data_IF_566010395756
#
_entry.id   IF_566010395756
#
_cell.length_a   1.000
_cell.length_b   1.000
_cell.length_c   1.000
_cell.angle_alpha   90.00
_cell.angle_beta   90.00
_cell.angle_gamma   90.00
#
_symmetry.space_group_name_H-M   'P 1'
#
loop_
_entity.id
_entity.type
_entity.pdbx_description
1 polymer ?
#
# COMPACT_ATOMS: atom_id res chain seq x y z
N UNK A 1 -13.46 -9.47 1.71
CA UNK A 1 -12.03 -9.18 1.20
C UNK A 1 -11.22 -9.46 2.49
N UNK A 2 -9.91 -9.91 1.58
CA UNK A 2 -8.97 -10.95 2.26
C UNK A 2 -7.63 -9.98 3.08
N UNK A 3 -7.12 -9.57 4.17
CA UNK A 3 -6.12 -9.12 4.44
C UNK A 3 -4.94 -9.89 4.32
N UNK A 4 -4.86 -10.18 2.87
CA UNK A 4 -3.25 -11.28 2.43
C UNK A 4 -3.75 -11.45 0.69
N UNK A 5 -2.69 -11.62 0.15
CA UNK A 5 -3.31 -11.90 -1.40
C UNK A 5 -2.39 -13.94 -1.11
N UNK A 6 -3.11 -14.72 -1.73
CA UNK A 6 -2.41 -16.03 -2.10
C UNK A 6 -0.67 -16.08 -2.27
N UNK A 7 -0.33 -17.03 -2.25
CA UNK A 7 1.22 -16.97 -2.34
C UNK A 7 1.43 -17.20 -3.81
N UNK A 8 0.30 -17.93 -4.39
CA UNK A 8 0.58 -17.78 -6.33
C UNK A 8 0.41 -16.56 -6.86
N UNK A 9 -0.50 -15.76 -6.31
CA UNK A 9 -0.76 -14.53 -6.11
C UNK A 9 0.43 -13.84 -6.04
N UNK A 10 0.88 -13.53 -4.82
CA UNK A 10 2.53 -12.74 -4.11
C UNK A 10 3.46 -13.23 -5.28
N UNK A 11 3.93 -14.54 -5.95
CA UNK A 11 4.61 -14.79 -6.21
C UNK A 11 4.93 -13.98 -7.88
N UNK A 12 3.22 -13.60 -8.23
CA UNK A 12 3.39 -13.17 -9.73
C UNK A 12 3.53 -11.57 -9.47
N UNK A 13 3.50 -10.75 -8.54
CA UNK A 13 3.44 -9.64 -8.41
C UNK A 13 4.94 -9.05 -9.33
N UNK A 14 4.42 -8.13 -10.13
CA UNK A 14 5.62 -7.03 -10.40
C UNK A 14 6.75 -6.84 -9.34
N UNK A 15 7.82 -6.12 -9.27
CA UNK A 15 9.26 -5.82 -8.31
C UNK A 15 8.36 -4.52 -7.58
N UNK A 16 7.56 -3.31 -8.16
CA UNK A 16 7.08 -2.48 -7.38
C UNK A 16 5.59 -2.90 -6.75
N UNK A 17 4.74 -3.76 -7.20
CA UNK A 17 3.92 -3.99 -6.92
C UNK A 17 3.82 -5.16 -5.30
N UNK A 18 5.41 -5.88 -5.37
CA UNK A 18 5.70 -6.99 -4.35
C UNK A 18 6.35 -5.84 -3.09
N UNK A 19 6.73 -4.74 -3.66
CA UNK A 19 7.68 -3.85 -2.53
C UNK A 19 6.14 -3.24 -1.98
N UNK A 20 5.65 -2.67 -2.42
CA UNK A 20 4.32 -2.27 -1.81
C UNK A 20 3.54 -2.86 -0.74
N UNK A 21 3.34 -4.41 -1.51
CA UNK A 21 2.88 -5.44 -0.82
C UNK A 21 3.31 -5.60 0.63
N UNK A 22 4.98 -5.81 0.26
CA UNK A 22 5.72 -6.36 1.72
C UNK A 22 5.59 -4.93 2.37
N UNK A 23 5.63 -4.04 2.15
CA UNK A 23 5.67 -2.81 2.46
C UNK A 23 4.03 -2.69 3.78
N UNK A 24 3.40 -3.05 3.34
CA UNK A 24 1.79 -2.74 3.75
C UNK A 24 1.81 -4.10 4.65
N UNK A 25 1.85 -5.35 4.60
CA UNK A 25 2.20 -6.60 5.22
C UNK A 25 3.25 -6.40 6.50
N UNK A 26 4.14 -5.21 6.58
CA UNK A 26 4.57 -4.98 7.47
C UNK A 26 3.87 -4.44 9.23
N UNK A 27 2.38 -4.20 8.59
CA UNK A 27 1.65 -3.35 9.39
C UNK A 27 1.93 -1.59 9.67
N UNK A 28 2.37 -0.82 8.66
CA UNK A 28 2.77 -0.09 8.50
C UNK A 28 2.40 0.77 7.57
N UNK A 29 1.91 1.89 8.01
CA UNK A 29 0.89 3.36 6.82
C UNK A 29 2.04 3.76 5.67
N UNK A 30 1.54 3.33 4.98
CA UNK A 30 2.35 3.80 3.56
C UNK A 30 1.45 5.02 3.14
N UNK A 31 2.32 6.26 2.80
CA UNK A 31 2.20 7.30 2.13
C UNK A 31 2.56 7.86 0.62
N UNK A 32 2.27 8.99 -0.22
CA UNK A 32 3.24 9.00 -0.58
C UNK A 32 4.82 8.55 -1.16
N UNK A 33 4.78 9.73 0.06
CA UNK A 33 6.18 10.77 0.63
C UNK A 33 7.20 9.49 0.96
N UNK A 34 6.39 8.34 1.26
CA UNK A 34 6.78 6.90 2.00
C UNK A 34 7.41 6.43 0.52
N UNK A 35 6.42 6.32 -0.55
CA UNK A 35 6.44 5.39 -1.50
C UNK A 35 7.42 5.71 -2.23
N UNK A 36 7.56 7.07 -2.99
CA UNK A 36 8.87 8.15 -3.09
C UNK A 36 9.86 7.86 -2.52
N UNK A 37 10.32 8.33 -1.76
CA UNK A 37 11.83 8.49 -0.79
C UNK A 37 12.09 6.90 -0.55
N UNK A 38 11.51 6.38 0.25
CA UNK A 38 11.45 4.94 0.51
C UNK A 38 12.31 4.04 -0.20
N UNK A 39 10.57 3.62 -0.69
CA UNK A 39 10.46 2.49 -1.80
C UNK A 39 10.65 2.18 -3.11
N UNK A 40 11.18 3.87 -3.88
CA UNK A 40 11.52 4.41 -4.66
C UNK A 40 10.48 3.96 -5.81
N UNK A 41 9.11 3.85 -5.41
CA UNK A 41 7.50 4.02 -6.19
C UNK A 41 7.52 5.26 -6.49
N UNK A 42 7.09 5.47 -7.63
CA UNK A 42 6.51 6.77 -7.88
C UNK A 42 5.32 7.11 -7.96
N UNK A 43 4.61 5.88 -8.58
CA UNK A 43 3.20 6.06 -8.78
C UNK A 43 2.47 5.03 -7.76
N UNK A 44 2.22 5.16 -7.08
CA UNK A 44 2.03 4.91 -5.50
C UNK A 44 0.57 4.30 -5.83
N UNK A 45 -0.24 5.74 -6.33
CA UNK A 45 -1.94 5.16 -6.46
C UNK A 45 -2.12 4.25 -7.19
N UNK A 46 -1.25 4.32 -8.24
CA UNK A 46 -1.72 2.84 -9.56
C UNK A 46 -0.96 1.36 -8.77
N UNK A 47 0.00 1.63 -7.85
CA UNK A 47 -0.14 0.42 -7.32
C UNK A 47 -1.25 -0.63 -6.06
N UNK A 48 -1.48 0.51 -5.02
CA UNK A 48 -2.79 0.72 -4.15
C UNK A 48 -3.89 -0.71 -5.34
N UNK A 49 -3.92 0.20 -6.88
CA UNK A 49 -5.41 0.24 -6.98
C UNK A 49 -4.96 -1.12 -7.68
N UNK A 50 -4.15 -1.48 -8.42
CA UNK A 50 -3.78 -3.10 -8.39
C UNK A 50 -3.83 -3.82 -7.84
N UNK A 51 -3.34 -3.76 -6.67
CA UNK A 51 -3.66 -4.64 -5.43
C UNK A 51 -4.28 -4.62 -4.75
N UNK A 52 -5.32 -4.00 -4.82
CA UNK A 52 -7.18 -3.62 -4.69
C UNK A 52 -7.52 -4.87 -5.66
N UNK A 53 -7.23 -4.73 -7.42
CA UNK A 53 -8.10 -5.06 -7.70
C UNK A 53 -7.69 -7.33 -7.70
N UNK A 54 -6.45 -7.73 -7.15
CA UNK A 54 -5.94 -8.72 -7.05
C UNK A 54 -6.64 -9.12 -5.68
N UNK A 55 -7.43 -8.62 -4.83
CA UNK A 55 -8.33 -8.68 -3.79
C UNK A 55 -7.57 -8.53 -2.05
N UNK A 56 -6.98 -7.40 -2.56
CA UNK A 56 -6.10 -6.93 -0.73
C UNK A 56 -6.76 -6.09 0.01
N UNK A 57 -7.24 -5.82 0.99
CA UNK A 57 -8.15 -5.53 1.53
C UNK A 57 -7.45 -4.25 2.08
N UNK A 58 -6.92 -3.20 1.32
CA UNK A 58 -5.89 -1.88 1.34
C UNK A 58 -7.17 -0.58 1.57
N UNK A 59 -7.37 -0.16 3.30
CA UNK A 59 -7.99 0.83 3.41
C UNK A 59 -6.87 2.32 2.77
N UNK A 60 -7.95 3.10 3.22
CA UNK A 60 -7.20 4.50 2.96
C UNK A 60 -7.82 5.57 3.75
N UNK A 61 -7.15 6.53 4.12
CA UNK A 61 -7.60 7.49 4.92
C UNK A 61 -6.99 9.36 4.56
N UNK A 62 -7.57 10.35 4.63
CA UNK A 62 -7.07 11.33 4.11
C UNK A 62 -6.58 12.16 5.67
N UNK A 63 -5.21 12.29 5.62
CA UNK A 63 -4.59 13.16 7.00
C UNK A 63 -4.18 14.26 6.36
N UNK A 64 -4.16 15.53 7.47
CA UNK A 64 -3.09 16.57 7.13
C UNK A 64 -1.65 16.78 7.35
N UNK A 65 -0.76 17.32 7.01
CA UNK A 65 0.62 17.68 7.73
C UNK A 65 0.33 19.09 8.45
N UNK A 66 1.66 19.15 8.77
CA UNK A 66 1.55 20.35 10.23
C UNK A 66 1.13 21.48 9.17
N UNK A 67 1.71 21.77 7.52
CA UNK A 67 0.63 22.87 6.87
C UNK A 67 -0.51 22.74 6.89
N UNK A 68 -1.00 21.70 7.16
CA UNK A 68 -2.86 21.66 6.33
C UNK A 68 -2.86 20.75 5.43
N UNK A 69 -1.96 20.59 4.63
CA UNK A 69 -1.64 19.97 3.53
C UNK A 69 -2.19 18.80 3.32
N UNK A 70 -3.37 18.22 2.79
CA UNK A 70 -4.03 16.79 2.90
C UNK A 70 -3.25 16.07 2.24
N UNK A 71 -3.10 14.40 2.79
CA UNK A 71 -2.59 14.08 1.90
C UNK A 71 -3.29 12.48 2.38
N UNK A 72 -3.06 11.17 1.34
CA UNK A 72 -3.73 9.96 1.90
C UNK A 72 -2.67 9.08 2.20
N UNK A 73 -3.27 8.35 3.24
CA UNK A 73 -2.27 7.54 4.00
C UNK A 73 -3.36 6.08 3.58
N UNK A 74 -2.45 4.79 3.30
CA UNK A 74 -2.79 3.60 2.88
C UNK A 74 -2.69 2.34 4.24
N UNK A 75 -3.19 1.68 4.76
CA UNK A 75 -2.44 0.43 5.56
C UNK A 75 -3.59 -0.61 4.77
N UNK A 76 -3.26 -1.79 5.73
CA UNK A 76 -4.25 -3.37 5.60
C UNK A 76 -4.37 -3.48 7.22
N UNK A 77 -5.69 -3.88 7.48
CA UNK A 77 -5.68 -4.22 9.37
C UNK A 77 -5.65 -5.41 9.04
N UNK A 78 -4.45 -5.73 9.87
CA UNK A 78 -3.95 -7.19 10.00
C UNK A 78 -4.57 -7.60 11.49
N UNK A 79 -5.40 -8.68 11.20
CA UNK A 79 -6.34 -9.34 12.20
C UNK A 79 -5.06 -9.79 13.48
N UNK A 80 -5.35 -9.39 14.71
CA UNK A 80 -4.78 -10.06 15.77
C UNK A 80 -4.42 -11.44 16.19
#
# INVERSE_FOLDING_TARGET
>A
MQNHLTDATVYNLSPQQRTVYDYLMSGRELTRQVAINTLHVQEVTTRISELRRLGLDIKSEWKRDFGGTRYKSYHVEMSK
#
